data_IF_326730833420
#
_entry.id   IF_326730833420
#
_cell.length_a   1.000
_cell.length_b   1.000
_cell.length_c   1.000
_cell.angle_alpha   90.00
_cell.angle_beta   90.00
_cell.angle_gamma   90.00
#
_symmetry.space_group_name_H-M   'P 1'
#
loop_
_entity.id
_entity.type
_entity.pdbx_description
1 polymer ?
#
# COMPACT_ATOMS: atom_id res chain seq x y z
N UNK A 1 31.20 16.62 1.80
CA UNK A 1 30.67 15.48 1.92
C UNK A 1 29.00 16.13 2.86
N UNK A 2 28.14 15.67 1.53
CA UNK A 2 27.02 15.74 2.13
C UNK A 2 25.51 15.64 1.14
N UNK A 3 24.57 14.64 1.55
CA UNK A 3 23.38 14.41 1.00
C UNK A 3 23.17 14.14 -0.66
N UNK A 4 23.61 12.82 -1.23
CA UNK A 4 22.62 12.08 -2.11
C UNK A 4 22.53 10.72 -1.91
N UNK A 5 21.60 10.18 -0.52
CA UNK A 5 21.41 9.19 -0.03
C UNK A 5 19.91 8.70 -0.77
N UNK A 6 19.51 10.07 -1.79
CA UNK A 6 18.35 10.00 -2.85
C UNK A 6 18.30 8.86 -3.46
N UNK A 7 19.55 7.97 -3.74
CA UNK A 7 19.56 6.86 -4.93
C UNK A 7 19.14 5.99 -4.59
N UNK A 8 19.10 5.51 -3.18
CA UNK A 8 19.21 3.97 -2.54
C UNK A 8 17.22 3.70 -1.90
N UNK A 9 16.29 4.62 -2.51
CA UNK A 9 14.94 4.24 -1.71
C UNK A 9 14.38 4.07 -3.00
N UNK A 10 14.01 3.22 -4.38
CA UNK A 10 13.53 2.79 -5.49
C UNK A 10 12.90 1.41 -4.53
N UNK A 11 11.60 1.82 -3.78
CA UNK A 11 11.06 1.01 -3.58
C UNK A 11 11.07 -0.22 -2.66
N UNK A 12 10.91 0.42 -0.80
CA UNK A 12 10.99 -0.94 -0.15
C UNK A 12 10.43 -1.90 0.07
N UNK A 13 9.55 -1.95 -1.18
CA UNK A 13 8.29 -3.19 -1.41
C UNK A 13 8.19 -3.62 -2.36
N UNK A 14 8.19 -4.92 -2.37
CA UNK A 14 7.83 -5.62 -3.43
C UNK A 14 6.90 -5.45 -4.27
N UNK A 15 6.89 -5.20 -5.45
CA UNK A 15 6.19 -5.35 -6.60
C UNK A 15 4.86 -5.79 -6.70
N UNK A 16 4.81 -7.00 -6.23
CA UNK A 16 3.79 -8.09 -5.85
C UNK A 16 2.76 -7.56 -4.58
N UNK A 17 3.49 -7.03 -3.56
CA UNK A 17 2.49 -6.56 -2.92
C UNK A 17 2.52 -4.98 -3.06
N UNK A 18 3.12 -4.20 -3.78
CA UNK A 18 2.16 -2.89 -4.30
C UNK A 18 0.99 -3.29 -5.27
N UNK A 19 1.05 -4.26 -5.87
CA UNK A 19 -0.21 -4.40 -6.70
C UNK A 19 -1.18 -5.06 -6.26
N UNK A 20 -1.15 -5.44 -5.00
CA UNK A 20 -2.24 -5.89 -3.68
C UNK A 20 -2.52 -4.80 -3.16
N UNK A 21 -1.89 -3.39 -2.99
CA UNK A 21 -2.08 -2.17 -2.31
C UNK A 21 -3.11 -1.87 -3.35
N UNK A 22 -2.80 -1.69 -4.36
CA UNK A 22 -3.95 -0.80 -5.28
C UNK A 22 -4.66 -1.86 -5.66
N UNK A 23 -4.81 -3.29 -5.71
CA UNK A 23 -6.40 -3.95 -5.67
C UNK A 23 -7.22 -3.47 -4.53
N UNK A 24 -6.84 -3.56 -3.30
CA UNK A 24 -7.95 -2.87 -2.17
C UNK A 24 -8.05 -2.03 -2.32
N UNK A 25 -7.39 -0.83 -3.06
CA UNK A 25 -7.34 0.67 -3.36
C UNK A 25 -8.91 0.65 -4.17
N UNK A 26 -8.72 0.35 -5.56
CA UNK A 26 -9.51 -0.04 -6.30
C UNK A 26 -10.94 0.04 -5.49
N UNK A 27 -10.90 -1.38 -4.87
CA UNK A 27 -12.27 -1.85 -4.16
C UNK A 27 -12.92 -0.72 -3.40
N UNK A 28 -11.96 -0.03 -2.70
CA UNK A 28 -12.48 0.67 -1.87
C UNK A 28 -13.16 2.21 -2.72
N UNK A 29 -12.56 2.47 -4.46
CA UNK A 29 -13.10 3.52 -4.57
C UNK A 29 -14.31 2.82 -5.36
N UNK A 30 -14.54 1.92 -6.15
CA UNK A 30 -15.76 1.17 -6.36
C UNK A 30 -16.89 1.29 -5.52
N UNK A 31 -16.30 1.09 -4.11
CA UNK A 31 -17.39 1.44 -2.93
C UNK A 31 -17.18 1.04 -2.10
N UNK A 32 -18.32 0.79 -1.20
CA UNK A 32 -17.70 0.46 0.46
C UNK A 32 -17.69 -0.90 0.30
N UNK A 33 -16.24 -1.29 1.33
CA UNK A 33 -15.83 -2.56 1.38
C UNK A 33 -17.04 -3.10 2.18
N UNK A 34 -17.66 -4.22 1.78
CA UNK A 34 -18.43 -5.45 2.50
C UNK A 34 -17.40 -6.22 3.84
N UNK A 35 -18.02 -6.38 4.78
CA UNK A 35 -17.49 -6.70 6.33
C UNK A 35 -16.29 -8.00 5.90
N UNK A 36 -17.04 -8.77 5.02
CA UNK A 36 -15.82 -9.65 4.77
C UNK A 36 -14.40 -8.87 3.71
N UNK A 37 -14.71 -7.86 2.91
CA UNK A 37 -13.55 -7.26 2.58
C UNK A 37 -12.89 -6.90 3.38
N UNK A 38 -13.36 -6.30 4.38
CA UNK A 38 -12.89 -5.13 5.34
C UNK A 38 -11.80 -6.14 6.37
N UNK A 39 -12.28 -7.12 7.08
CA UNK A 39 -11.50 -8.11 7.71
C UNK A 39 -10.44 -8.68 6.71
N UNK A 40 -10.61 -9.12 5.96
CA UNK A 40 -9.50 -9.69 4.53
C UNK A 40 -8.45 -8.40 4.72
N UNK A 41 -8.68 -7.23 4.53
CA UNK A 41 -8.11 -6.14 4.20
C UNK A 41 -7.02 -6.13 5.61
N UNK A 42 -7.83 -5.54 6.26
CA UNK A 42 -7.20 -5.92 8.20
C UNK A 42 -5.88 -6.94 7.86
N UNK A 43 -6.22 -8.65 8.16
CA UNK A 43 -5.62 -9.45 7.95
C UNK A 43 -4.53 -9.58 7.05
N UNK A 44 -4.39 -8.90 5.54
CA UNK A 44 -3.88 -8.54 4.99
C UNK A 44 -2.56 -7.31 5.41
N UNK A 45 -3.02 -6.16 5.80
CA UNK A 45 -2.28 -5.25 6.57
C UNK A 45 -1.74 -5.80 7.67
N UNK A 46 -2.20 -6.54 8.19
CA UNK A 46 -1.43 -6.97 9.99
C UNK A 46 -0.32 -8.08 9.57
N UNK A 47 -0.64 -8.72 8.40
CA UNK A 47 -0.05 -10.41 7.93
C UNK A 47 1.46 -9.95 7.86
N UNK A 48 2.07 -8.54 7.84
CA UNK A 48 3.49 -8.16 6.96
C UNK A 48 3.69 -6.66 6.99
N UNK A 49 4.62 -6.36 7.91
CA UNK A 49 5.55 -4.96 7.56
C UNK A 49 5.40 -3.87 6.15
N UNK A 50 5.27 -4.66 5.16
CA UNK A 50 5.62 -4.55 3.74
C UNK A 50 4.13 -4.42 3.06
N UNK A 51 3.41 -4.82 3.74
CA UNK A 51 2.15 -4.27 3.40
C UNK A 51 1.36 -3.81 3.89
N UNK A 52 1.90 -2.75 5.65
CA UNK A 52 1.42 -1.51 5.76
C UNK A 52 2.23 -0.55 4.90
N UNK A 53 3.85 -0.48 4.50
CA UNK A 53 4.50 0.51 3.92
C UNK A 53 3.98 0.09 2.35
N UNK A 54 3.44 -0.52 1.58
CA UNK A 54 2.82 -0.39 0.68
C UNK A 54 1.13 0.14 0.49
N UNK A 55 0.82 -0.39 1.78
CA UNK A 55 -0.67 0.50 1.78
C UNK A 55 -0.22 2.16 2.38
N UNK A 56 0.78 2.44 2.66
CA UNK A 56 0.87 4.03 3.20
C UNK A 56 1.45 4.65 2.19
N UNK A 57 2.16 4.01 0.95
CA UNK A 57 2.31 4.39 -0.22
C UNK A 57 1.20 4.39 -1.27
N UNK A 58 0.25 3.61 -1.35
CA UNK A 58 -0.64 4.14 -1.92
C UNK A 58 -1.67 4.83 -1.04
N UNK A 59 -2.13 5.07 -0.27
CA UNK A 59 -2.90 6.24 0.64
C UNK A 59 -2.25 7.63 -0.34
N UNK A 60 -0.59 7.85 0.16
CA UNK A 60 -0.34 9.41 -0.03
C UNK A 60 -0.63 9.14 -1.65
N UNK A 61 -0.43 8.54 -2.96
CA UNK A 61 -0.51 8.47 -3.80
C UNK A 61 -1.82 8.76 -4.49
N UNK A 62 -3.26 7.94 -3.62
CA UNK A 62 -4.42 8.49 -3.66
C UNK A 62 -4.76 10.25 -3.16
N UNK A 63 -4.36 10.63 -2.37
CA UNK A 63 -3.83 11.51 -1.78
C UNK A 63 -3.47 12.88 -2.71
N UNK A 64 -2.42 12.64 -3.64
CA UNK A 64 -2.42 13.34 -4.41
C UNK A 64 -2.63 13.03 -5.94
N UNK A 65 -3.39 12.55 -6.29
CA UNK A 65 -4.55 12.37 -7.53
C UNK A 65 -6.14 13.40 -7.38
#
# INVERSE_FOLDING_TARGET
MNLSNDSLNKSDISPAVAQQAVGWLLEMQEGALDARRQHAWQSWLNGNSEHQRAWAHMQRVNQRL
#
